data_IF_842243302387
#
_entry.id   IF_842243302387
#
_cell.length_a   1.000
_cell.length_b   1.000
_cell.length_c   1.000
_cell.angle_alpha   90.00
_cell.angle_beta   90.00
_cell.angle_gamma   90.00
#
_symmetry.space_group_name_H-M   'P 1'
#
loop_
_entity.id
_entity.type
_entity.pdbx_description
1 polymer ?
#
# COMPACT_ATOMS: atom_id res chain seq x y z
N UNK A 1 7.43 13.02 -8.22
CA UNK A 1 7.34 11.30 -7.69
C UNK A 1 7.07 10.81 -9.50
N UNK A 2 7.49 9.76 -10.02
CA UNK A 2 6.88 9.21 -10.69
C UNK A 2 5.12 8.56 -11.08
N UNK A 3 4.82 8.27 -10.24
CA UNK A 3 3.63 7.45 -9.87
C UNK A 3 2.71 8.46 -10.00
N UNK A 4 2.73 9.83 -9.21
CA UNK A 4 2.03 10.72 -9.39
C UNK A 4 1.83 11.79 -10.43
N UNK A 5 2.78 11.50 -11.27
CA UNK A 5 3.35 11.92 -13.22
C UNK A 5 2.44 11.12 -14.19
N UNK A 6 2.35 9.96 -13.90
CA UNK A 6 2.03 8.60 -14.61
C UNK A 6 1.19 7.61 -14.34
N UNK A 7 0.75 7.79 -13.16
CA UNK A 7 -0.57 6.64 -12.84
C UNK A 7 -1.72 7.57 -12.14
N UNK A 8 -2.64 6.71 -12.21
CA UNK A 8 -4.12 7.44 -11.66
C UNK A 8 -3.80 6.90 -10.25
N UNK A 9 -4.34 8.66 -9.83
CA UNK A 9 -4.28 8.41 -8.27
C UNK A 9 -6.11 7.63 -7.66
N UNK A 10 -5.96 7.15 -6.67
CA UNK A 10 -6.97 6.72 -6.85
C UNK A 10 -7.21 6.78 -4.81
N UNK A 11 -8.65 6.59 -4.25
CA UNK A 11 -9.03 6.87 -3.07
C UNK A 11 -8.09 5.82 -1.99
N UNK A 12 -7.77 7.26 -0.42
CA UNK A 12 -7.20 6.08 0.37
C UNK A 12 -7.93 5.91 1.53
N UNK A 13 -9.47 6.23 1.04
CA UNK A 13 -10.02 5.61 2.17
C UNK A 13 -11.38 4.59 1.62
N UNK A 14 -11.40 4.17 0.60
CA UNK A 14 -12.43 3.53 -0.27
C UNK A 14 -11.71 1.75 -0.50
N UNK A 15 -12.04 0.83 0.73
CA UNK A 15 -11.59 -0.36 0.57
C UNK A 15 -11.94 -1.06 -0.66
N UNK A 16 -13.06 -0.62 -1.25
CA UNK A 16 -12.94 -1.10 -2.51
C UNK A 16 -12.39 -0.79 -4.13
N UNK A 17 -11.88 0.00 -3.71
CA UNK A 17 -10.80 0.65 -4.86
C UNK A 17 -9.33 0.03 -4.94
N UNK A 18 -9.13 -0.90 -4.00
CA UNK A 18 -7.84 -1.33 -4.00
C UNK A 18 -7.81 -2.95 -4.50
N UNK A 19 -7.20 -2.89 -5.61
CA UNK A 19 -7.13 -3.95 -6.83
C UNK A 19 -5.27 -4.36 -6.36
N UNK A 20 -4.65 -5.48 -6.78
CA UNK A 20 -3.65 -6.26 -7.21
C UNK A 20 -3.01 -5.64 -8.47
N UNK A 21 -1.94 -5.36 -7.34
CA UNK A 21 -0.58 -4.77 -8.41
C UNK A 21 -0.73 -2.71 -8.12
N UNK A 22 -1.90 -2.85 -7.41
CA UNK A 22 -1.83 -1.00 -6.97
C UNK A 22 -0.89 -0.92 -6.08
N UNK A 23 -0.05 0.78 -6.24
CA UNK A 23 0.82 1.00 -5.53
C UNK A 23 0.32 1.84 -4.16
N UNK A 24 0.74 1.70 -3.18
CA UNK A 24 0.22 2.30 -1.99
C UNK A 24 1.64 2.56 -1.03
N UNK A 25 1.55 3.69 -0.54
CA UNK A 25 2.58 4.87 0.13
C UNK A 25 2.10 5.24 1.53
N UNK A 26 3.11 4.90 2.67
CA UNK A 26 3.22 5.72 3.91
C UNK A 26 4.36 6.69 4.05
N UNK A 27 4.10 7.20 5.38
CA UNK A 27 4.72 7.43 6.40
C UNK A 27 4.93 6.36 7.41
N UNK A 28 6.26 5.86 7.45
CA UNK A 28 6.18 4.84 8.57
C UNK A 28 6.50 5.78 10.00
N UNK A 29 6.16 5.28 11.44
CA UNK A 29 6.50 5.81 12.94
C UNK A 29 8.03 5.25 13.09
N UNK A 30 8.49 6.25 14.03
CA UNK A 30 9.80 6.26 14.05
C UNK A 30 11.08 7.14 13.01
N UNK A 31 10.52 8.30 12.78
CA UNK A 31 11.38 9.19 11.90
C UNK A 31 10.72 9.67 10.42
N UNK A 32 9.68 8.86 10.10
CA UNK A 32 8.41 9.48 9.14
C UNK A 32 9.60 8.91 8.02
N UNK A 33 9.70 7.80 8.34
CA UNK A 33 9.92 7.06 6.78
C UNK A 33 9.45 6.59 6.20
N UNK A 34 9.39 7.56 4.73
CA UNK A 34 9.10 6.86 3.08
C UNK A 34 8.80 5.71 2.58
N UNK A 35 7.83 4.70 3.09
CA UNK A 35 7.40 3.88 2.38
C UNK A 35 6.38 3.63 1.11
N UNK A 36 6.78 2.20 0.21
CA UNK A 36 5.79 1.67 -0.27
C UNK A 36 5.92 0.60 -0.60
N UNK A 37 4.21 0.18 -0.69
CA UNK A 37 4.34 -1.53 -1.28
C UNK A 37 3.28 -1.30 -2.24
N UNK A 38 2.93 -3.05 -2.54
CA UNK A 38 1.84 -3.22 -3.51
C UNK A 38 0.96 -4.21 -3.15
N UNK A 39 0.19 -3.83 -3.67
CA UNK A 39 -0.71 -4.64 -3.08
C UNK A 39 -1.48 -5.68 -3.53
N UNK A 40 -1.58 -7.13 -3.05
CA UNK A 40 -1.52 -8.26 -3.73
C UNK A 40 -2.73 -8.37 -4.06
N UNK A 41 -3.24 -9.95 -4.56
CA UNK A 41 -4.10 -10.44 -5.14
C UNK A 41 -4.50 -11.45 -3.77
N UNK A 42 -3.69 -11.67 -3.02
CA UNK A 42 -4.07 -12.37 -1.51
C UNK A 42 -5.12 -11.43 -0.52
N UNK A 43 -5.85 -12.13 0.23
CA UNK A 43 -6.61 -11.26 1.29
C UNK A 43 -6.22 -11.78 3.16
N UNK A 44 -6.69 -10.90 3.69
CA UNK A 44 -6.75 -11.69 4.98
C UNK A 44 -8.04 -11.91 5.35
N UNK A 45 -8.10 -12.75 6.93
CA UNK A 45 -9.39 -12.92 7.10
C UNK A 45 -10.72 -11.68 7.15
N UNK A 46 -10.34 -11.11 7.39
CA UNK A 46 -11.34 -9.32 7.20
C UNK A 46 -11.17 -8.74 5.41
N UNK A 47 -10.71 -10.01 4.68
CA UNK A 47 -10.92 -9.18 3.07
C UNK A 47 -10.17 -8.13 3.12
N UNK A 48 -9.12 -7.53 4.07
CA UNK A 48 -8.59 -6.69 3.43
C UNK A 48 -6.94 -7.12 2.43
N UNK A 49 -6.72 -6.56 1.22
CA UNK A 49 -5.94 -7.03 0.46
C UNK A 49 -4.37 -7.32 1.44
N UNK A 50 -3.58 -8.83 1.11
CA UNK A 50 -2.56 -7.73 1.94
C UNK A 50 -1.57 -6.95 0.61
N UNK A 51 -0.06 -6.96 1.50
CA UNK A 51 0.65 -5.84 0.99
C UNK A 51 1.86 -6.40 0.65
N UNK A 52 2.59 -6.65 -0.47
CA UNK A 52 4.03 -7.03 -0.55
C UNK A 52 5.12 -5.65 -0.59
N UNK A 53 6.02 -5.90 0.46
CA UNK A 53 6.46 -4.91 0.92
C UNK A 53 8.17 -5.75 1.39
N UNK A 54 8.79 -4.48 1.95
CA UNK A 54 10.17 -5.01 2.74
C UNK A 54 10.43 -4.21 3.75
N UNK A 55 9.88 -4.23 5.07
CA UNK A 55 9.91 -3.28 6.13
C UNK A 55 10.93 -4.70 7.31
N UNK A 56 12.10 -4.17 7.37
CA UNK A 56 13.34 -4.92 8.10
C UNK A 56 13.57 -6.19 7.97
N UNK A 57 11.88 -6.99 7.87
CA UNK A 57 12.37 -8.47 7.38
C UNK A 57 13.05 -9.05 6.40
N UNK A 58 13.28 -8.33 5.06
CA UNK A 58 13.05 -8.84 4.01
C UNK A 58 11.69 -8.77 3.19
N UNK A 59 10.97 -9.21 1.94
CA UNK A 59 10.11 -8.62 1.73
C UNK A 59 9.51 -9.79 2.11
N UNK A 60 7.96 -9.22 2.48
CA UNK A 60 6.59 -9.82 3.10
C UNK A 60 5.53 -9.51 2.34
N UNK A 61 4.71 -10.35 2.70
CA UNK A 61 2.85 -10.26 2.47
C UNK A 61 2.26 -10.62 3.82
N UNK A 62 1.88 -9.15 4.08
CA UNK A 62 1.25 -9.02 5.16
C UNK A 62 0.15 -8.07 5.19
N UNK A 63 -1.05 -8.03 6.41
CA UNK A 63 -2.00 -7.43 6.26
C UNK A 63 -1.64 -6.09 6.97
N UNK A 64 -1.04 -5.27 5.99
CA UNK A 64 -0.27 -4.01 6.97
C UNK A 64 -1.35 -2.51 5.63
N UNK A 65 -1.96 -3.05 5.10
CA UNK A 65 -2.83 -1.89 4.08
C UNK A 65 -3.02 -0.64 5.37
N UNK A 66 -3.91 -1.25 5.99
CA UNK A 66 -4.65 0.28 6.82
C UNK A 66 -3.91 -0.13 8.62
N UNK A 67 -2.09 -0.43 8.39
CA UNK A 67 -1.86 -0.51 9.91
C UNK A 67 -1.12 0.96 9.85
N UNK A 68 -0.59 1.82 9.08
CA UNK A 68 -0.61 3.12 8.72
C UNK A 68 -1.30 4.20 7.59
N UNK A 69 -1.03 5.11 8.03
CA UNK A 69 -2.04 6.22 7.41
C UNK A 69 -1.56 6.11 5.85
N UNK A 70 -2.29 6.00 5.36
CA UNK A 70 -2.00 5.83 3.82
C UNK A 70 -1.64 7.53 3.27
N UNK A 71 -0.56 7.56 2.86
CA UNK A 71 -0.74 9.26 1.94
C UNK A 71 -0.86 9.07 0.97
N UNK A 72 -0.89 7.85 -0.25
CA UNK A 72 -1.11 8.07 -1.65
C UNK A 72 -1.56 6.33 -2.07
N UNK A 73 -2.31 6.73 -3.00
CA UNK A 73 -2.87 5.52 -3.86
C UNK A 73 -2.99 5.10 -5.19
N UNK A 74 -2.08 4.78 -5.52
CA UNK A 74 -2.26 4.77 -7.61
C UNK A 74 -2.32 3.67 -8.06
N UNK A 75 -2.65 3.71 -9.59
CA UNK A 75 -2.71 2.15 -10.11
C UNK A 75 -1.73 3.14 -11.58
N UNK A 76 -1.08 2.01 -11.99
CA UNK A 76 -0.48 2.50 -13.42
C UNK A 76 -0.93 1.38 -14.76
#
# INVERSE_FOLDING_TARGET
>A
MFFARHAKTLSTTDKASFQAGDVVTWRLPNGNLPHTGIVSDKVAADGTPLIIHNIGRGTQEENILFAYPILKHFRY
#
